data_IF_663334761217
#
_entry.id   IF_663334761217
#
_cell.length_a   1.000
_cell.length_b   1.000
_cell.length_c   1.000
_cell.angle_alpha   90.00
_cell.angle_beta   90.00
_cell.angle_gamma   90.00
#
_symmetry.space_group_name_H-M   'P 1'
#
loop_
_entity.id
_entity.type
_entity.pdbx_description
1 polymer ?
#
# COMPACT_ATOMS: atom_id res chain seq x y z
N UNK A 1 6.34 -5.15 -16.33
CA UNK A 1 5.11 -5.15 -16.30
C UNK A 1 4.65 -6.31 -15.27
N UNK A 2 3.65 -5.84 -14.69
CA UNK A 2 4.16 -6.52 -12.93
C UNK A 2 3.24 -8.37 -13.78
N UNK A 3 4.06 -9.20 -13.32
CA UNK A 3 3.85 -10.70 -13.83
C UNK A 3 2.15 -11.45 -13.16
N UNK A 4 1.53 -12.13 -13.51
CA UNK A 4 1.06 -12.78 -13.03
C UNK A 4 0.82 -13.45 -11.83
N UNK A 5 1.67 -13.86 -11.50
CA UNK A 5 2.18 -14.10 -10.37
C UNK A 5 2.32 -13.70 -9.51
N UNK A 6 2.85 -12.36 -9.44
CA UNK A 6 3.00 -11.02 -8.40
C UNK A 6 1.84 -10.73 -8.42
N UNK A 7 0.93 -10.60 -9.51
CA UNK A 7 -0.51 -10.68 -9.28
C UNK A 7 -1.36 -11.43 -8.52
N UNK A 8 -0.85 -12.54 -8.76
CA UNK A 8 -1.95 -13.41 -7.51
C UNK A 8 -1.28 -13.67 -6.12
N UNK A 9 0.09 -13.18 -5.91
CA UNK A 9 0.42 -13.04 -4.69
C UNK A 9 -0.68 -12.24 -3.87
N UNK A 10 -0.29 -10.82 -4.79
CA UNK A 10 -1.30 -9.53 -4.34
C UNK A 10 -2.60 -9.53 -3.40
N UNK A 11 -2.88 -10.33 -4.31
CA UNK A 11 -4.64 -11.29 -4.04
C UNK A 11 -4.73 -11.47 -3.00
N UNK A 12 -3.85 -13.22 -2.98
CA UNK A 12 -4.29 -13.71 -1.92
C UNK A 12 -3.68 -13.21 -0.46
N UNK A 13 -2.56 -12.26 -0.24
CA UNK A 13 -2.21 -11.63 0.62
C UNK A 13 -3.42 -10.30 1.31
N UNK A 14 -3.34 -10.00 0.14
CA UNK A 14 -4.67 -8.97 0.82
C UNK A 14 -5.80 -9.35 0.95
N UNK A 15 -6.30 -10.92 0.41
CA UNK A 15 -7.04 -11.75 0.96
C UNK A 15 -7.38 -11.87 2.16
N UNK A 16 -6.53 -12.57 3.08
CA UNK A 16 -6.13 -13.19 4.20
C UNK A 16 -6.40 -11.73 5.21
N UNK A 17 -5.67 -10.63 4.88
CA UNK A 17 -5.62 -9.68 5.72
C UNK A 17 -7.19 -8.50 5.65
N UNK A 18 -8.10 -9.00 4.46
CA UNK A 18 -9.26 -8.69 4.78
C UNK A 18 -10.39 -9.35 5.22
N UNK A 19 -9.84 -11.00 5.13
CA UNK A 19 -10.37 -11.89 6.02
C UNK A 19 -10.46 -11.84 7.84
N UNK A 20 -9.44 -11.06 8.14
CA UNK A 20 -8.99 -10.67 9.32
C UNK A 20 -9.91 -9.75 10.02
N UNK A 21 -10.40 -8.78 9.35
CA UNK A 21 -10.72 -7.86 9.58
C UNK A 21 -11.94 -7.28 10.14
N UNK A 22 -12.52 -7.14 10.85
CA UNK A 22 -14.30 -6.67 11.12
C UNK A 22 -14.75 -5.90 10.09
N UNK A 23 -16.33 -6.82 10.23
CA UNK A 23 -17.33 -6.00 9.40
C UNK A 23 -17.52 -4.69 9.18
N UNK A 24 -17.70 -4.67 10.15
CA UNK A 24 -17.54 -2.97 10.71
C UNK A 24 -16.40 -2.25 10.86
N UNK A 25 -15.35 -1.27 10.25
CA UNK A 25 -13.83 -0.80 10.61
C UNK A 25 -14.51 0.57 11.63
N UNK A 26 -13.74 0.37 12.45
CA UNK A 26 -14.00 2.03 13.80
C UNK A 26 -12.48 2.81 13.32
N UNK A 27 -12.87 3.97 12.56
CA UNK A 27 -11.30 4.74 11.99
C UNK A 27 -11.53 5.92 12.91
N UNK A 28 -10.22 6.51 13.16
CA UNK A 28 -10.04 7.78 13.52
C UNK A 28 -9.95 8.51 12.94
N UNK A 29 -9.96 9.98 13.20
CA UNK A 29 -9.45 10.92 12.22
C UNK A 29 -8.15 11.93 12.63
N UNK A 30 -7.74 12.29 11.63
CA UNK A 30 -7.76 12.39 10.26
C UNK A 30 -7.53 11.07 9.54
N UNK A 31 -8.81 11.34 8.12
CA UNK A 31 -8.65 10.20 7.58
C UNK A 31 -9.16 10.70 6.09
N UNK A 32 -8.47 10.49 5.43
CA UNK A 32 -8.98 10.99 3.51
C UNK A 32 -10.19 9.55 3.11
N UNK A 33 -11.56 10.01 2.81
CA UNK A 33 -12.26 9.20 2.41
C UNK A 33 -12.30 9.45 0.94
N UNK A 34 -12.33 8.14 0.19
CA UNK A 34 -12.06 7.96 -1.12
C UNK A 34 -12.91 7.85 -2.44
N UNK A 35 -14.26 7.90 -2.66
CA UNK A 35 -14.94 7.16 -3.29
C UNK A 35 -14.66 6.73 -4.57
N UNK A 36 -15.58 6.17 -5.58
CA UNK A 36 -15.05 5.38 -6.80
C UNK A 36 -13.88 5.71 -7.29
N UNK A 37 -12.90 5.57 -8.16
CA UNK A 37 -11.80 5.24 -8.75
C UNK A 37 -12.39 4.70 -10.46
N UNK A 38 -12.65 3.78 -10.74
CA UNK A 38 -13.08 3.57 -11.79
C UNK A 38 -11.86 3.18 -12.96
N UNK A 39 -10.63 2.38 -12.16
CA UNK A 39 -9.81 2.30 -13.53
C UNK A 39 -9.20 3.74 -13.59
N UNK A 40 -9.14 4.71 -13.06
CA UNK A 40 -8.87 6.10 -13.32
C UNK A 40 -6.91 6.16 -12.64
N UNK A 41 -6.04 5.69 -12.96
CA UNK A 41 -5.13 5.47 -11.95
C UNK A 41 -4.16 6.89 -11.96
N UNK A 42 -4.69 7.47 -13.01
CA UNK A 42 -3.53 9.19 -13.20
C UNK A 42 -4.61 9.62 -11.99
N UNK A 43 -5.61 9.81 -12.13
CA UNK A 43 -6.50 10.71 -11.03
C UNK A 43 -6.24 10.31 -9.60
N UNK A 44 -5.93 8.79 -9.28
CA UNK A 44 -5.96 8.59 -8.00
C UNK A 44 -4.80 8.74 -7.51
N UNK A 45 -3.48 8.82 -8.65
CA UNK A 45 -2.04 9.55 -7.95
C UNK A 45 -2.06 11.13 -7.87
N UNK A 46 -2.47 11.90 -8.45
CA UNK A 46 -3.20 13.23 -8.85
C UNK A 46 -3.75 13.41 -6.98
N UNK A 47 -4.83 12.54 -6.52
CA UNK A 47 -5.10 12.90 -5.32
C UNK A 47 -4.27 12.17 -4.02
N UNK A 48 -3.21 11.57 -4.65
CA UNK A 48 -2.24 10.96 -3.24
C UNK A 48 -1.37 12.10 -2.96
N UNK A 49 -0.52 12.87 -4.50
CA UNK A 49 0.37 14.53 -4.74
C UNK A 49 -0.48 15.51 -3.84
N UNK A 50 -2.19 15.57 -3.67
CA UNK A 50 -2.20 16.52 -3.23
C UNK A 50 -3.24 16.29 -1.57
N UNK A 51 -3.64 15.29 -1.35
CA UNK A 51 -4.06 14.61 0.07
C UNK A 51 -2.71 14.08 0.92
N UNK A 52 -2.02 13.83 0.58
CA UNK A 52 -0.73 12.81 0.60
C UNK A 52 -0.74 11.45 0.35
N UNK A 53 0.13 10.64 0.14
CA UNK A 53 0.47 9.62 0.00
C UNK A 53 -0.33 8.42 1.46
N UNK A 54 -0.46 7.31 0.69
CA UNK A 54 -0.73 6.38 2.04
C UNK A 54 0.18 6.09 3.13
N UNK A 55 1.62 6.27 3.11
CA UNK A 55 2.77 6.33 3.63
C UNK A 55 2.77 8.00 4.50
N UNK A 56 2.04 8.97 4.23
CA UNK A 56 1.59 9.93 5.41
C UNK A 56 0.16 10.54 5.32
N UNK A 57 -0.89 9.87 5.20
CA UNK A 57 -2.15 10.09 5.86
C UNK A 57 -2.65 8.67 5.05
N UNK A 58 -3.81 9.10 6.70
CA UNK A 58 -4.88 7.59 6.45
C UNK A 58 -5.92 7.86 5.46
N UNK A 59 -5.94 6.57 4.72
CA UNK A 59 -7.40 6.13 3.96
C UNK A 59 -8.36 5.59 4.20
N UNK A 60 -9.46 5.70 3.77
CA UNK A 60 -10.63 4.89 3.75
C UNK A 60 -10.77 5.11 2.21
N UNK A 61 -11.02 3.72 1.58
CA UNK A 61 -12.09 3.23 0.49
C UNK A 61 -13.27 2.97 -0.16
N UNK A 62 -14.05 3.71 -0.65
CA UNK A 62 -15.32 3.05 -0.48
C UNK A 62 -15.93 2.06 -1.68
N UNK A 63 -14.81 1.07 -2.17
CA UNK A 63 -14.54 0.30 -3.39
C UNK A 63 -14.80 1.44 -4.65
N UNK A 64 -15.64 0.39 -6.00
CA UNK A 64 -15.23 1.07 -7.07
C UNK A 64 -14.25 1.00 -7.60
N UNK A 65 -13.17 0.53 -7.06
CA UNK A 65 -11.54 0.64 -7.79
C UNK A 65 -11.33 0.35 -9.50
N UNK A 66 -12.52 -0.55 -9.73
CA UNK A 66 -12.47 -1.24 -11.34
C UNK A 66 -13.45 -0.61 -11.67
N UNK A 67 -13.26 -1.14 -13.66
CA UNK A 67 -14.44 -0.76 -14.54
C UNK A 67 -14.46 0.64 -14.82
N UNK A 68 -14.59 0.23 -16.45
CA UNK A 68 -14.71 1.95 -17.21
C UNK A 68 -13.27 2.57 -17.50
N UNK A 69 -12.55 2.71 -16.84
CA UNK A 69 -10.96 3.43 -16.47
C UNK A 69 -10.21 2.20 -17.76
N UNK A 70 -8.88 2.58 -18.30
CA UNK A 70 -8.32 1.86 -19.03
C UNK A 70 -7.31 0.92 -18.03
N UNK A 71 -6.88 1.69 -16.81
CA UNK A 71 -5.86 1.35 -15.85
C UNK A 71 -6.67 0.73 -14.93
N UNK A 72 -7.24 -0.35 -14.86
CA UNK A 72 -8.27 -0.73 -13.47
C UNK A 72 -7.41 -1.88 -13.05
N UNK A 73 -6.19 -2.60 -13.72
CA UNK A 73 -5.38 -3.37 -12.72
C UNK A 73 -4.01 -2.63 -12.38
N UNK A 74 -3.55 -1.65 -12.75
CA UNK A 74 -2.61 -0.80 -11.94
C UNK A 74 -3.40 -0.29 -11.09
N UNK A 75 -4.70 0.19 -11.17
CA UNK A 75 -5.77 0.76 -10.04
C UNK A 75 -5.22 -0.12 -8.78
N UNK A 76 -6.11 -1.32 -9.21
CA UNK A 76 -6.21 -2.26 -8.23
C UNK A 76 -4.79 -2.83 -7.60
N UNK A 77 -3.71 -3.36 -8.44
CA UNK A 77 -2.40 -3.47 -8.03
C UNK A 77 -1.91 -2.49 -7.04
N UNK A 78 -1.97 -1.52 -7.02
CA UNK A 78 -1.32 -0.37 -6.59
C UNK A 78 -2.16 -0.20 -5.36
N UNK A 79 -3.35 -0.46 -4.74
CA UNK A 79 -4.10 -0.90 -4.00
C UNK A 79 -3.74 -1.51 -3.09
N UNK A 80 -3.80 -2.51 -3.63
CA UNK A 80 -3.69 -3.73 -2.58
C UNK A 80 -1.84 -3.84 -2.15
N UNK A 81 -1.19 -3.01 -2.90
CA UNK A 81 0.51 -3.38 -2.61
C UNK A 81 0.41 -2.22 -1.63
N UNK A 82 -0.53 -1.18 -1.28
CA UNK A 82 -0.84 0.07 0.30
C UNK A 82 -0.94 -0.57 1.13
N UNK A 83 -1.81 -1.63 0.82
CA UNK A 83 -2.94 -2.68 1.78
C UNK A 83 -1.92 -3.84 2.83
N UNK A 84 -1.16 -4.53 2.05
CA UNK A 84 -0.36 -5.50 2.38
C UNK A 84 1.17 -5.27 2.79
N UNK A 85 1.21 -4.07 2.98
CA UNK A 85 2.88 -3.59 3.70
C UNK A 85 2.71 -3.64 5.30
N UNK A 86 3.10 -4.67 5.88
CA UNK A 86 3.45 -4.41 7.41
C UNK A 86 4.08 -4.74 8.21
N UNK A 87 5.78 -4.38 7.48
CA UNK A 87 7.36 -5.15 8.30
C UNK A 87 7.61 -3.93 8.80
N UNK A 88 6.88 -2.38 8.25
CA UNK A 88 8.48 -1.25 8.25
C UNK A 88 8.99 -1.15 6.26
N UNK A 89 9.24 -2.53 5.76
CA UNK A 89 9.56 -2.23 4.56
C UNK A 89 9.17 -3.69 4.17
N UNK A 90 9.19 -3.60 2.59
CA UNK A 90 8.98 -4.80 1.56
C UNK A 90 9.60 -4.82 0.46
N UNK A 91 10.05 -6.16 0.30
CA UNK A 91 10.72 -6.08 -1.10
C UNK A 91 10.04 -6.62 -2.08
N UNK A 92 9.84 -6.13 -3.39
CA UNK A 92 9.05 -6.44 -4.53
C UNK A 92 10.29 -6.98 -6.28
N UNK A 93 9.41 -7.42 -6.53
CA UNK A 93 9.82 -7.85 -8.41
C UNK A 93 11.71 -8.37 -8.07
N UNK A 94 11.49 -10.00 -7.74
CA UNK A 94 13.14 -9.82 -7.05
C UNK A 94 13.61 -9.13 -6.46
N UNK A 95 13.05 -8.64 -5.67
CA UNK A 95 14.13 -7.86 -5.04
C UNK A 95 14.56 -6.33 -5.45
N UNK A 96 14.16 -6.78 -6.86
CA UNK A 96 14.74 -5.03 -7.50
C UNK A 96 14.08 -3.71 -7.11
N UNK A 97 12.75 -3.89 -6.00
CA UNK A 97 12.09 -2.80 -5.67
C UNK A 97 12.01 -3.14 -4.03
N UNK A 98 12.46 -1.83 -3.71
CA UNK A 98 12.00 -1.93 -2.36
C UNK A 98 11.25 -0.84 -1.49
N UNK A 99 10.19 -1.08 -0.38
CA UNK A 99 9.53 -0.16 -0.22
C UNK A 99 9.93 0.22 1.63
N UNK A 100 10.19 1.22 2.01
CA UNK A 100 10.28 1.29 3.48
C UNK A 100 9.50 2.73 4.16
N UNK A 101 9.36 2.13 5.30
CA UNK A 101 8.26 3.23 5.90
C UNK A 101 8.83 3.26 7.82
N UNK A 102 9.09 4.26 7.49
CA UNK A 102 10.18 4.60 8.58
C UNK A 102 9.63 5.04 10.17
N UNK A 103 8.18 4.60 10.63
CA UNK A 103 7.33 4.93 11.83
C UNK A 103 6.85 3.92 12.30
N UNK A 104 7.48 3.57 13.48
CA UNK A 104 6.60 2.30 13.96
C UNK A 104 5.74 2.71 14.11
N UNK A 105 4.90 2.04 14.92
CA UNK A 105 3.48 1.79 15.63
C UNK A 105 2.49 2.82 15.38
N UNK A 106 2.14 2.76 13.90
CA UNK A 106 1.31 3.94 13.50
C UNK A 106 0.17 4.64 14.07
N UNK A 107 -0.19 5.03 15.30
CA UNK A 107 -1.31 5.56 15.94
C UNK A 107 -1.73 4.69 16.90
N UNK A 108 -0.82 3.67 17.01
CA UNK A 108 -0.85 3.04 18.38
C UNK A 108 -1.78 1.07 17.89
N UNK A 109 -2.26 1.66 16.84
CA UNK A 109 -3.13 0.59 16.12
C UNK A 109 -2.74 -0.57 15.38
N UNK A 110 -1.30 -0.70 14.71
CA UNK A 110 -0.33 -1.14 13.72
C UNK A 110 0.51 -2.13 14.37
N UNK A 111 1.38 -3.51 14.26
CA UNK A 111 1.82 -4.00 15.04
C UNK A 111 3.43 -3.62 14.00
N UNK A 112 3.22 -2.13 13.09
CA UNK A 112 4.37 -2.37 12.21
C UNK A 112 5.41 -2.14 12.71
N UNK A 113 6.94 -2.70 12.44
CA UNK A 113 7.62 -1.89 12.75
C UNK A 113 8.51 -0.88 11.96
N UNK A 114 9.69 0.01 12.56
CA UNK A 114 9.84 1.05 11.60
C UNK A 114 10.94 0.46 10.90
N UNK A 115 11.33 0.53 10.34
CA UNK A 115 12.61 0.52 9.26
C UNK A 115 13.46 1.59 8.78
N UNK A 116 14.99 1.28 8.99
CA UNK A 116 15.93 2.45 7.94
C UNK A 116 16.79 1.60 7.21
N UNK A 117 16.68 1.80 5.80
CA UNK A 117 17.82 1.35 5.19
C UNK A 117 18.99 2.12 5.10
N UNK A 118 20.08 1.50 5.62
CA UNK A 118 21.35 2.48 5.08
C UNK A 118 22.35 1.32 3.78
N UNK A 119 22.83 2.05 3.01
CA UNK A 119 23.57 1.71 1.74
C UNK A 119 25.07 2.70 2.43
N UNK A 120 25.55 1.50 1.66
CA UNK A 120 27.47 1.62 2.14
C UNK A 120 28.26 2.37 0.69
N UNK A 121 29.28 2.02 0.86
CA UNK A 121 30.01 2.40 -0.39
C UNK A 121 30.71 1.81 -1.50
N UNK A 122 30.00 0.60 -0.74
CA UNK A 122 29.83 -0.75 -1.94
C UNK A 122 28.47 -1.07 -2.58
N UNK A 123 27.44 0.04 -2.34
CA UNK A 123 25.84 0.19 -2.67
C UNK A 123 25.42 -1.31 -1.86
N UNK A 124 25.85 -1.92 -0.57
CA UNK A 124 25.08 -2.42 0.00
C UNK A 124 24.12 -2.26 0.92
N UNK A 125 23.10 -2.41 0.74
CA UNK A 125 21.88 -2.62 0.94
C UNK A 125 21.71 -3.09 2.48
N UNK A 126 21.22 -2.64 3.67
CA UNK A 126 20.61 -3.40 4.64
C UNK A 126 19.75 -2.64 5.19
N UNK A 127 18.71 -3.31 6.38
CA UNK A 127 17.70 -2.56 6.84
C UNK A 127 18.04 -2.83 8.82
N UNK A 128 17.18 -1.88 9.16
CA UNK A 128 17.57 -1.87 10.62
C UNK A 128 15.87 -1.70 10.95
N UNK A 129 15.29 -2.70 12.11
CA UNK A 129 13.79 -2.56 11.92
C UNK A 129 13.83 -2.44 13.55
#
# INVERSE_FOLDING_TARGET
>A
QISDDEIKFLCEKSKEIFLSQPVLLELQAPINICGNICGQYTDLLRHFDQSGFPYESNYLFLGGYVNRGKQSLETICLLLAYKVTENGYEFFADRQLVTIFSTPDYVGEFDNAGALMRVDQNLMCSFMV
#
